data_IF_110713646037
#
_entry.id   IF_110713646037
#
_cell.length_a   1.000
_cell.length_b   1.000
_cell.length_c   1.000
_cell.angle_alpha   90.00
_cell.angle_beta   90.00
_cell.angle_gamma   90.00
#
_symmetry.space_group_name_H-M   'P 1'
#
loop_
_entity.id
_entity.type
_entity.pdbx_description
1 polymer ?
#
# COMPACT_ATOMS: atom_id res chain seq x y z
N UNK A 1 -9.82 7.01 -21.10
CA UNK A 1 -9.04 7.63 -21.55
C UNK A 1 -8.12 8.50 -20.42
N UNK A 2 -6.81 8.33 -20.00
CA UNK A 2 -6.40 9.43 -19.12
C UNK A 2 -6.51 9.16 -17.37
N UNK A 3 -7.51 8.14 -16.91
CA UNK A 3 -7.64 7.81 -15.42
C UNK A 3 -6.49 7.00 -14.95
N UNK A 4 -5.46 6.20 -15.41
CA UNK A 4 -4.12 5.98 -15.10
C UNK A 4 -3.02 7.06 -15.05
N UNK A 5 -3.31 8.21 -15.80
CA UNK A 5 -2.38 8.92 -15.86
C UNK A 5 -2.47 9.70 -14.45
N UNK A 6 -3.67 10.25 -14.74
CA UNK A 6 -4.15 11.23 -13.20
C UNK A 6 -4.13 10.06 -12.31
N UNK A 7 -3.97 9.04 -11.75
CA UNK A 7 -3.77 8.43 -10.97
C UNK A 7 -2.40 8.35 -10.05
N UNK A 8 -1.58 7.67 -11.10
CA UNK A 8 -0.41 8.43 -10.90
C UNK A 8 0.41 9.33 -10.67
N UNK A 9 -0.10 10.65 -11.04
CA UNK A 9 0.15 12.15 -10.74
C UNK A 9 -0.51 12.28 -8.94
N UNK A 10 -0.89 10.93 -8.46
CA UNK A 10 -1.49 11.05 -6.96
C UNK A 10 -0.24 10.22 -5.98
N UNK A 11 0.63 9.51 -6.75
CA UNK A 11 1.76 8.72 -5.91
C UNK A 11 2.25 10.21 -5.68
N UNK A 12 3.46 10.25 -3.96
CA UNK A 12 3.61 11.19 -3.56
C UNK A 12 4.96 11.01 -3.55
N UNK A 13 6.00 11.98 -3.01
CA UNK A 13 7.02 11.87 -2.62
C UNK A 13 7.43 10.54 -1.33
N UNK A 14 6.22 10.35 -0.85
CA UNK A 14 6.36 9.11 0.26
C UNK A 14 6.27 8.37 0.14
N UNK A 15 5.72 7.96 -1.36
CA UNK A 15 5.11 6.32 -1.78
C UNK A 15 3.85 5.85 -1.98
N UNK A 16 3.28 6.34 -1.28
CA UNK A 16 1.94 6.42 -0.99
C UNK A 16 0.74 6.82 -1.93
N UNK A 17 -0.13 7.06 -2.17
CA UNK A 17 -0.88 7.58 -2.98
C UNK A 17 -1.96 8.51 -2.20
N UNK A 18 -2.37 10.53 -2.47
CA UNK A 18 -2.90 10.85 -2.27
C UNK A 18 -4.35 11.04 -2.76
N UNK A 19 -5.36 11.59 -2.40
CA UNK A 19 -6.89 11.99 -3.08
C UNK A 19 -6.49 13.19 -4.48
N UNK A 20 -5.40 13.65 -4.45
CA UNK A 20 -5.42 14.43 -5.68
C UNK A 20 -3.97 14.71 -5.38
N UNK A 21 -3.55 15.07 -6.61
CA UNK A 21 -2.05 15.47 -7.35
C UNK A 21 -1.55 16.25 -6.44
N UNK A 22 -0.09 16.48 -6.00
CA UNK A 22 0.36 17.03 -4.67
C UNK A 22 -0.12 17.14 -3.20
N UNK A 23 -1.10 16.80 -3.03
CA UNK A 23 -1.95 15.86 -1.44
C UNK A 23 -0.51 15.18 -0.45
N UNK A 24 -1.10 15.00 0.40
CA UNK A 24 -0.10 14.05 1.23
C UNK A 24 -0.65 12.49 0.99
N UNK A 25 0.34 11.60 1.35
CA UNK A 25 -0.37 10.30 1.24
C UNK A 25 -0.99 9.75 2.07
N UNK A 26 -2.00 8.85 1.60
CA UNK A 26 -3.11 8.12 2.73
C UNK A 26 -3.19 7.05 2.14
N UNK A 27 -3.69 5.71 3.31
CA UNK A 27 -3.67 4.70 2.86
C UNK A 27 -5.21 4.40 2.19
N UNK A 28 -6.36 4.72 2.46
CA UNK A 28 -7.34 4.85 1.49
C UNK A 28 -7.21 5.27 0.39
N UNK A 29 -6.65 6.34 -0.26
CA UNK A 29 -6.57 6.43 -1.49
C UNK A 29 -5.37 5.76 -2.25
N UNK A 30 -4.65 5.49 -1.36
CA UNK A 30 -3.18 4.11 -1.76
C UNK A 30 -3.73 2.88 -2.12
N UNK A 31 -4.43 2.54 -1.25
CA UNK A 31 -5.45 1.46 -1.78
C UNK A 31 -6.19 1.61 -3.04
N UNK A 32 -7.06 2.76 -3.11
CA UNK A 32 -8.26 3.33 -4.37
C UNK A 32 -6.96 3.09 -5.51
N UNK A 33 -6.03 3.76 -5.57
CA UNK A 33 -4.90 4.35 -6.61
C UNK A 33 -4.44 2.90 -7.04
N UNK A 34 -3.35 2.14 -6.68
CA UNK A 34 -3.15 1.04 -6.67
C UNK A 34 -4.15 -0.12 -7.40
N UNK A 35 -5.05 -0.58 -6.40
CA UNK A 35 -6.44 -1.49 -6.89
C UNK A 35 -6.91 -0.76 -8.44
N UNK A 36 -7.32 0.62 -8.47
CA UNK A 36 -7.37 0.99 -9.81
C UNK A 36 -6.71 1.08 -10.83
N UNK A 37 -5.35 0.82 -11.05
CA UNK A 37 -4.05 0.86 -12.28
C UNK A 37 -4.17 -0.88 -12.12
N UNK A 38 -3.97 -1.59 -11.30
CA UNK A 38 -4.24 -2.99 -11.20
C UNK A 38 -5.50 -3.41 -12.17
N UNK A 39 -6.65 -2.63 -12.02
CA UNK A 39 -7.58 -3.10 -12.60
C UNK A 39 -7.90 -2.54 -14.16
N UNK A 40 -7.26 -1.31 -14.31
CA UNK A 40 -6.84 -1.15 -15.23
C UNK A 40 -5.53 -1.97 -16.54
N UNK A 41 -4.76 -2.60 -15.93
CA UNK A 41 -3.66 -2.76 -16.33
C UNK A 41 -2.90 -1.82 -16.86
N UNK A 42 -2.71 -0.88 -15.86
CA UNK A 42 -1.47 0.21 -16.20
C UNK A 42 -0.75 0.13 -14.72
N UNK A 43 0.07 -1.29 -13.94
CA UNK A 43 0.50 -1.21 -12.75
C UNK A 43 1.99 -0.83 -12.61
N UNK A 44 2.61 -0.70 -14.21
CA UNK A 44 3.78 -0.43 -14.51
C UNK A 44 4.28 1.49 -14.45
N UNK A 45 3.17 1.84 -14.03
CA UNK A 45 2.77 3.08 -13.75
C UNK A 45 3.65 4.22 -12.25
N UNK A 46 2.82 2.58 -11.46
CA UNK A 46 3.30 3.04 -10.10
C UNK A 46 4.91 2.49 -9.92
N UNK A 47 5.53 3.31 -9.03
CA UNK A 47 6.95 3.17 -8.48
C UNK A 47 6.48 2.27 -7.40
N UNK A 48 6.42 0.69 -7.53
CA UNK A 48 6.28 0.05 -6.55
C UNK A 48 7.00 -0.09 -5.16
N UNK A 49 8.18 0.10 -5.43
CA UNK A 49 8.93 -0.08 -4.33
C UNK A 49 9.27 1.47 -3.22
N UNK A 50 9.00 2.32 -3.64
CA UNK A 50 8.47 3.45 -2.89
C UNK A 50 6.84 3.38 -2.43
N UNK A 51 6.37 2.83 -3.07
CA UNK A 51 4.65 2.19 -2.61
C UNK A 51 4.91 1.07 -1.10
N UNK A 52 5.97 0.21 -1.55
CA UNK A 52 6.03 -0.99 -0.25
C UNK A 52 6.94 -0.62 0.78
N UNK A 53 7.68 0.58 0.64
CA UNK A 53 8.30 1.18 1.62
C UNK A 53 7.39 2.00 2.51
N UNK A 54 6.92 2.51 1.62
CA UNK A 54 5.85 3.94 2.65
C UNK A 54 4.62 2.90 3.36
N UNK A 55 4.35 1.48 3.05
CA UNK A 55 3.14 1.00 3.10
C UNK A 55 3.61 -0.12 4.65
N UNK A 56 5.09 -0.64 4.43
CA UNK A 56 5.46 -1.12 5.68
C UNK A 56 5.79 -0.18 6.54
N UNK A 57 5.87 1.24 6.33
CA UNK A 57 6.38 1.87 7.85
C UNK A 57 5.16 2.36 8.22
N UNK A 58 3.43 2.11 7.90
CA UNK A 58 2.22 1.97 8.58
C UNK A 58 1.77 1.47 9.28
N UNK A 59 2.60 0.64 9.59
CA UNK A 59 2.55 -0.73 11.06
C UNK A 59 2.68 0.02 11.83
N UNK A 60 2.19 0.23 13.40
CA UNK A 60 2.56 0.29 14.20
C UNK A 60 3.47 -0.42 15.27
N UNK A 61 5.06 -0.29 15.54
CA UNK A 61 5.77 -1.25 16.54
C UNK A 61 4.42 -1.67 17.80
N UNK A 62 3.92 -0.74 18.36
CA UNK A 62 3.66 -0.41 19.82
C UNK A 62 2.24 -1.47 19.81
N UNK A 63 1.57 -0.91 18.50
CA UNK A 63 0.12 -0.84 18.35
C UNK A 63 -0.39 -2.20 17.82
N UNK A 64 0.54 -2.54 16.87
CA UNK A 64 0.42 -3.67 15.89
C UNK A 64 -0.51 -3.45 15.10
N UNK A 65 -1.29 -2.66 14.82
CA UNK A 65 -2.38 -1.87 13.83
C UNK A 65 -1.55 -1.03 12.92
N UNK A 66 -2.51 -0.39 11.79
CA UNK A 66 -2.13 0.68 11.03
C UNK A 66 -2.36 1.85 11.55
N UNK A 67 -1.49 2.82 10.88
CA UNK A 67 -1.97 4.64 10.97
C UNK A 67 -2.25 4.65 9.54
N UNK A 68 -3.43 5.76 8.79
CA UNK A 68 -3.39 5.90 7.87
C UNK A 68 -2.62 7.08 6.77
N UNK A 69 -1.64 7.31 7.95
CA UNK A 69 -0.51 8.80 7.49
C UNK A 69 0.62 8.33 8.05
N UNK A 70 1.30 9.58 7.52
CA UNK A 70 2.69 9.13 8.69
C UNK A 70 2.09 10.16 9.72
N UNK A 71 2.73 9.95 11.17
CA UNK A 71 2.33 10.85 12.37
C UNK A 71 1.00 10.78 12.53
N UNK A 72 0.47 9.91 12.25
CA UNK A 72 -0.70 10.27 12.93
C UNK A 72 -0.96 8.73 13.38
N UNK A 73 -2.37 8.59 14.20
CA UNK A 73 -2.61 7.31 15.32
C UNK A 73 -2.94 6.36 14.20
N UNK A 74 -2.80 5.36 15.44
CA UNK A 74 -3.52 4.13 14.57
C UNK A 74 -4.66 3.88 14.59
N UNK A 75 -5.63 3.47 13.68
CA UNK A 75 -6.61 2.87 13.40
C UNK A 75 -7.07 1.31 12.62
N UNK A 76 -8.19 0.72 13.22
CA UNK A 76 -8.73 -0.44 13.29
C UNK A 76 -9.38 -0.40 11.32
N UNK A 77 -9.65 0.75 10.58
CA UNK A 77 -10.02 0.64 9.23
C UNK A 77 -8.73 0.73 8.52
N UNK A 78 -7.85 1.22 8.73
CA UNK A 78 -6.21 0.75 8.33
C UNK A 78 -6.29 -0.53 7.74
N UNK A 79 -6.21 -1.90 9.11
CA UNK A 79 -6.21 -2.72 8.77
C UNK A 79 -6.57 -3.94 7.50
N UNK A 80 -7.86 -2.91 6.80
CA UNK A 80 -7.86 -3.19 5.24
C UNK A 80 -7.14 -2.26 4.56
N UNK A 81 -7.34 -0.95 4.72
CA UNK A 81 -6.81 -0.12 3.92
C UNK A 81 -5.17 -0.25 3.28
N UNK A 82 -4.64 -0.72 4.88
CA UNK A 82 -2.99 -1.03 4.19
C UNK A 82 -2.87 -2.18 4.26
N UNK A 83 -3.34 -3.18 4.82
CA UNK A 83 -3.23 -4.58 4.76
C UNK A 83 -3.25 -4.89 2.99
N UNK A 84 -4.94 -4.91 3.05
CA UNK A 84 -5.11 -4.97 1.84
C UNK A 84 -4.07 -4.77 0.50
N UNK A 85 -3.15 -3.86 0.57
CA UNK A 85 -2.43 -3.18 -0.38
C UNK A 85 -0.88 -4.01 -0.74
N UNK A 86 -0.88 -4.45 0.72
CA UNK A 86 0.37 -6.20 0.34
C UNK A 86 0.15 -7.18 -0.41
N UNK A 87 -1.00 -7.83 -0.26
CA UNK A 87 -1.21 -9.21 -1.28
C UNK A 87 -1.57 -8.22 -3.15
N UNK A 88 -1.94 -6.55 -2.96
CA UNK A 88 -1.64 -6.73 -4.42
C UNK A 88 -0.41 -5.98 -4.83
N UNK A 89 0.98 -5.33 -4.11
CA UNK A 89 2.10 -5.21 -3.98
C UNK A 89 2.77 -7.16 -4.55
N UNK A 90 2.47 -7.90 -3.95
CA UNK A 90 2.89 -9.46 -3.88
C UNK A 90 2.76 -10.18 -5.36
N UNK A 91 0.89 -9.80 -5.96
CA UNK A 91 1.04 -10.47 -6.99
C UNK A 91 1.76 -9.48 -8.49
N UNK A 92 1.65 -8.51 -8.07
CA UNK A 92 2.70 -7.36 -9.05
C UNK A 92 4.36 -8.11 -9.00
N UNK A 93 4.60 -8.24 -7.67
CA UNK A 93 5.67 -8.51 -7.77
C UNK A 93 6.18 -10.04 -8.66
N UNK A 94 5.17 -11.04 -8.64
CA UNK A 94 5.28 -12.47 -9.04
C UNK A 94 4.96 -12.02 -10.36
N UNK A 95 4.50 -11.37 -11.05
CA UNK A 95 4.54 -10.64 -12.30
C UNK A 95 5.54 -10.96 -13.28
N UNK A 96 6.92 -9.84 -12.15
CA UNK A 96 7.99 -9.45 -12.63
C UNK A 96 8.60 -10.39 -12.12
N UNK A 97 9.06 -11.55 -12.90
CA UNK A 97 9.97 -12.54 -13.01
C UNK A 97 11.19 -12.82 -12.35
N UNK A 98 11.58 -11.80 -11.39
CA UNK A 98 13.24 -11.80 -11.45
C UNK A 98 13.02 -11.98 -9.24
N UNK A 99 11.78 -11.97 -8.72
CA UNK A 99 12.43 -11.67 -7.28
C UNK A 99 11.82 -13.30 -6.51
N UNK A 100 12.74 -13.93 -6.43
CA UNK A 100 12.90 -15.17 -5.88
C UNK A 100 12.64 -15.29 -4.28
N UNK A 101 12.79 -13.63 -4.13
CA UNK A 101 12.60 -13.59 -2.07
C UNK A 101 11.28 -13.16 -1.59
N UNK A 102 10.35 -13.45 -2.47
CA UNK A 102 8.72 -12.88 -1.84
C UNK A 102 8.64 -14.59 -1.35
N UNK A 103 7.64 -14.15 -0.06
CA UNK A 103 7.50 -15.32 0.78
C UNK A 103 5.78 -15.94 0.01
N UNK A 104 6.10 -17.07 -0.16
CA UNK A 104 4.58 -18.04 -0.74
C UNK A 104 3.56 -17.96 0.86
N UNK A 105 4.05 -17.86 2.16
CA UNK A 105 2.99 -17.91 3.25
C UNK A 105 2.66 -17.02 3.61
N UNK A 106 3.53 -15.80 3.94
CA UNK A 106 2.98 -14.47 4.93
C UNK A 106 3.37 -13.24 3.75
N UNK A 107 2.83 -12.37 4.49
CA UNK A 107 2.61 -11.00 3.62
C UNK A 107 4.04 -10.74 4.13
N UNK A 108 3.67 -9.31 3.41
CA UNK A 108 5.40 -8.41 3.67
C UNK A 108 5.01 -7.43 5.18
N UNK A 109 3.82 -7.44 5.77
CA UNK A 109 3.90 -7.37 7.29
C UNK A 109 3.65 -8.25 8.68
N UNK A 110 3.72 -7.78 9.58
CA UNK A 110 3.42 -8.67 10.87
C UNK A 110 1.32 -8.72 11.16
N UNK A 111 1.73 -10.10 10.41
CA UNK A 111 0.55 -10.61 10.56
C UNK A 111 -0.24 -10.89 12.13
N UNK A 112 0.97 -11.53 12.82
CA UNK A 112 0.14 -11.75 14.25
C UNK A 112 -0.23 -10.56 14.85
N UNK A 113 0.82 -9.22 15.14
CA UNK A 113 0.25 -8.41 15.39
C UNK A 113 -0.74 -7.40 15.32
N UNK A 114 -1.33 -7.43 13.90
CA UNK A 114 -2.89 -7.08 13.18
C UNK A 114 -3.83 -7.83 13.92
N UNK A 115 -3.32 -9.09 13.79
CA UNK A 115 -4.95 -9.75 14.64
C UNK A 115 -4.75 -9.21 15.80
N UNK A 116 -3.73 -9.34 16.77
CA UNK A 116 -3.87 -9.18 18.42
C UNK A 116 -4.48 -7.37 18.26
N UNK A 117 -4.05 -6.46 17.47
CA UNK A 117 -4.43 -5.16 17.62
C UNK A 117 -5.90 -4.88 17.29
N UNK A 118 -6.55 -6.10 16.61
CA UNK A 118 -8.20 -6.22 16.15
C UNK A 118 -9.08 -6.75 17.29
N UNK A 119 -8.27 -7.92 17.73
CA UNK A 119 -9.10 -8.97 18.60
C UNK A 119 -8.93 -8.01 20.27
#
# INVERSE_FOLDING_TARGET
EGTANFINRCQTYEGGFSGYPGMEAHGGYTFCGIAALVLLGHTERCDLRSLLRWIANRQTQLEGGFQGRTNKLVDGCYSFWQGATFPIIHMISCTDDDDQNLSATRWMFHQEALQEYIL
#
